data_IF_934185101884
#
_entry.id   IF_934185101884
#
_cell.length_a   1.000
_cell.length_b   1.000
_cell.length_c   1.000
_cell.angle_alpha   90.00
_cell.angle_beta   90.00
_cell.angle_gamma   90.00
#
_symmetry.space_group_name_H-M   'P 1'
#
loop_
_entity.id
_entity.type
_entity.pdbx_description
1 polymer ?
#
# COMPACT_ATOMS: atom_id res chain seq x y z
N UNK A 1 -19.64 -47.22 73.11
CA UNK A 1 -20.43 -47.06 71.93
C UNK A 1 -19.61 -45.75 71.60
N UNK A 2 -18.23 -46.31 70.47
CA UNK A 2 -17.48 -44.97 70.35
C UNK A 2 -17.69 -45.04 68.64
N UNK A 3 -18.25 -43.46 68.43
CA UNK A 3 -18.58 -43.45 67.12
C UNK A 3 -17.45 -42.39 66.36
N UNK A 4 -17.05 -43.33 65.44
CA UNK A 4 -16.24 -42.96 64.12
C UNK A 4 -16.51 -42.29 63.06
N UNK A 5 -16.18 -40.93 63.26
CA UNK A 5 -16.31 -39.66 62.46
C UNK A 5 -15.13 -40.09 61.75
N UNK A 6 -16.37 -40.21 59.31
CA UNK A 6 -15.47 -40.30 58.35
C UNK A 6 -15.23 -38.96 57.84
N UNK A 7 -14.13 -38.30 57.75
CA UNK A 7 -14.35 -36.98 57.56
C UNK A 7 -13.74 -37.46 55.40
N UNK A 8 -14.55 -36.90 54.81
CA UNK A 8 -14.35 -37.30 53.68
C UNK A 8 -13.78 -35.91 53.12
N UNK A 9 -12.59 -36.17 52.71
CA UNK A 9 -12.15 -34.92 51.72
C UNK A 9 -12.16 -34.75 50.08
N UNK A 10 -13.28 -33.75 50.28
CA UNK A 10 -13.81 -33.37 48.09
C UNK A 10 -12.21 -32.51 47.67
N UNK A 11 -11.49 -33.41 47.16
CA UNK A 11 -9.97 -32.27 46.80
C UNK A 11 -11.01 -31.93 45.20
N UNK A 12 -10.87 -30.78 45.03
CA UNK A 12 -11.78 -30.00 43.69
C UNK A 12 -10.32 -29.37 43.05
N UNK A 13 -10.39 -30.48 41.61
CA UNK A 13 -9.23 -30.45 40.53
C UNK A 13 -9.93 -28.86 39.39
N UNK A 14 -9.19 -27.45 39.78
CA UNK A 14 -9.31 -26.66 39.06
C UNK A 14 -8.73 -27.24 37.84
N UNK A 15 -9.61 -27.40 36.82
CA UNK A 15 -9.02 -27.45 35.60
C UNK A 15 -9.28 -25.65 34.73
N UNK A 16 -8.24 -25.55 35.13
CA UNK A 16 -7.62 -23.84 33.86
C UNK A 16 -7.57 -24.26 32.05
N UNK A 17 -8.84 -24.07 31.85
CA UNK A 17 -8.91 -23.74 30.46
C UNK A 17 -8.40 -22.27 30.14
N UNK A 18 -6.71 -22.78 29.52
CA UNK A 18 -6.69 -21.31 28.80
C UNK A 18 -7.92 -21.61 27.33
N UNK A 19 -8.01 -19.87 27.13
CA UNK A 19 -8.56 -19.84 26.01
C UNK A 19 -7.49 -19.79 24.88
N UNK A 20 -7.59 -20.68 24.14
CA UNK A 20 -6.68 -20.47 22.71
C UNK A 20 -7.57 -19.27 21.67
N UNK A 21 -7.32 -18.55 21.72
CA UNK A 21 -7.31 -17.10 21.12
C UNK A 21 -6.77 -17.81 19.64
N UNK A 22 -8.21 -18.00 19.11
CA UNK A 22 -8.04 -18.34 16.94
C UNK A 22 -7.84 -17.17 16.59
N UNK A 23 -6.51 -17.24 16.35
CA UNK A 23 -6.25 -16.10 14.70
C UNK A 23 -6.97 -15.84 14.30
N UNK A 24 -8.03 -14.96 14.24
CA UNK A 24 -9.03 -14.55 13.45
C UNK A 24 -8.07 -13.92 11.84
N UNK A 25 -8.33 -15.07 11.08
CA UNK A 25 -8.04 -14.86 9.84
C UNK A 25 -8.91 -13.62 8.95
N UNK A 26 -7.97 -12.59 8.88
CA UNK A 26 -9.11 -11.30 7.93
C UNK A 26 -9.40 -12.18 6.52
N UNK A 27 -10.17 -12.77 5.97
CA UNK A 27 -10.45 -12.51 4.61
C UNK A 27 -11.25 -11.50 4.25
N UNK A 28 -10.55 -10.85 2.93
CA UNK A 28 -11.20 -10.37 2.39
C UNK A 28 -12.40 -10.30 1.98
N UNK A 29 -13.12 -9.58 1.60
CA UNK A 29 -14.72 -9.49 1.55
C UNK A 29 -14.50 -10.18 0.24
N UNK A 30 -16.17 -10.77 -0.22
CA UNK A 30 -15.78 -12.18 -1.20
C UNK A 30 -16.02 -11.34 -2.68
N UNK A 31 -16.58 -9.70 -2.21
CA UNK A 31 -16.48 -9.44 -3.53
C UNK A 31 -15.39 -7.99 -3.89
N UNK A 32 -14.02 -8.21 -3.43
CA UNK A 32 -13.16 -7.38 -3.86
C UNK A 32 -13.04 -8.05 -5.39
N UNK A 33 -12.33 -6.94 -6.33
CA UNK A 33 -11.95 -7.49 -7.49
C UNK A 33 -9.99 -7.87 -7.23
N UNK A 34 -9.65 -8.40 -7.94
CA UNK A 34 -8.33 -8.65 -7.89
C UNK A 34 -7.42 -7.66 -8.15
N UNK A 35 -7.36 -6.35 -8.59
CA UNK A 35 -6.97 -5.07 -8.00
C UNK A 35 -6.64 -5.01 -6.73
N UNK A 36 -7.90 -4.74 -5.96
CA UNK A 36 -8.04 -4.31 -4.67
C UNK A 36 -7.20 -5.70 -3.74
N UNK A 37 -7.59 -6.53 -4.12
CA UNK A 37 -6.90 -7.82 -3.71
C UNK A 37 -5.16 -7.59 -3.73
N UNK A 38 -4.70 -7.52 -4.91
CA UNK A 38 -3.25 -7.27 -5.48
C UNK A 38 -2.88 -5.45 -4.63
N UNK A 39 -3.47 -4.94 -4.37
CA UNK A 39 -3.28 -3.57 -3.90
C UNK A 39 -3.05 -3.33 -1.80
N UNK A 40 -4.11 -4.00 -1.53
CA UNK A 40 -4.71 -3.32 -0.59
C UNK A 40 -4.58 -5.17 0.79
N UNK A 41 -4.39 -6.48 -0.12
CA UNK A 41 -4.70 -7.11 0.95
C UNK A 41 -3.54 -8.03 0.26
N UNK A 42 -2.66 -8.13 -0.49
CA UNK A 42 -1.01 -8.78 -0.66
C UNK A 42 -0.58 -8.79 0.21
N UNK A 43 0.24 -9.78 1.03
CA UNK A 43 1.47 -9.69 1.66
C UNK A 43 2.40 -9.68 0.88
N UNK A 44 2.73 -8.08 0.37
CA UNK A 44 3.78 -7.74 -0.55
C UNK A 44 5.53 -7.55 0.14
N UNK A 45 5.47 -8.03 1.96
CA UNK A 45 6.49 -8.07 2.51
C UNK A 45 7.01 -9.20 2.59
N UNK A 46 6.51 -10.27 2.31
CA UNK A 46 6.11 -11.79 2.24
C UNK A 46 7.98 -12.49 1.85
N UNK A 47 8.59 -12.78 2.67
CA UNK A 47 9.80 -12.95 2.77
C UNK A 47 11.50 -12.28 3.26
N UNK A 48 10.24 -10.82 3.40
CA UNK A 48 11.22 -9.69 4.33
C UNK A 48 11.33 -9.82 5.51
N UNK A 49 12.78 -9.88 5.96
CA UNK A 49 13.39 -9.91 7.66
C UNK A 49 13.40 -9.10 8.33
N UNK A 50 12.85 -9.04 9.53
CA UNK A 50 13.45 -8.31 10.28
C UNK A 50 14.68 -7.57 10.30
N UNK A 51 15.14 -6.34 10.38
CA UNK A 51 16.02 -5.44 9.98
C UNK A 51 16.38 -5.56 8.69
N UNK A 52 15.50 -5.78 7.69
CA UNK A 52 15.53 -5.52 6.43
C UNK A 52 15.33 -3.78 6.05
N UNK A 53 15.97 -3.41 5.07
CA UNK A 53 15.52 -2.15 4.28
C UNK A 53 15.25 -2.77 2.94
N UNK A 54 13.94 -1.62 2.51
CA UNK A 54 14.00 -1.52 0.86
C UNK A 54 13.82 0.00 0.73
N UNK A 55 14.51 0.25 -0.05
CA UNK A 55 14.95 1.71 -0.89
C UNK A 55 13.96 1.65 -2.31
N UNK A 56 13.36 2.93 -2.53
CA UNK A 56 12.83 2.90 -3.61
C UNK A 56 13.31 4.47 -4.07
N UNK A 57 13.85 4.41 -5.23
CA UNK A 57 14.15 6.05 -6.10
C UNK A 57 13.08 6.50 -6.31
N UNK A 58 12.74 7.91 -6.20
CA UNK A 58 11.21 8.80 -6.41
C UNK A 58 11.82 9.58 -7.56
N UNK A 59 11.44 9.96 -8.31
CA UNK A 59 11.29 10.38 -9.38
C UNK A 59 10.51 11.54 -9.20
N UNK A 60 10.47 12.66 -9.60
CA UNK A 60 9.44 13.85 -9.34
C UNK A 60 9.56 14.65 -10.90
N UNK A 61 9.07 14.96 -12.27
CA UNK A 61 8.93 15.80 -13.18
C UNK A 61 7.96 16.53 -13.64
N UNK A 62 7.93 17.95 -13.92
CA UNK A 62 7.17 18.69 -14.51
C UNK A 62 7.53 19.83 -15.29
N UNK A 63 6.41 20.45 -15.88
CA UNK A 63 6.72 21.03 -17.20
C UNK A 63 8.29 22.36 -16.57
N UNK A 64 7.75 22.79 -15.26
CA UNK A 64 9.25 23.77 -14.83
C UNK A 64 10.13 23.29 -14.10
N UNK A 65 10.18 22.09 -13.25
CA UNK A 65 11.09 21.63 -12.28
C UNK A 65 10.87 20.05 -12.23
N UNK A 66 11.98 19.42 -11.63
CA UNK A 66 12.14 18.51 -11.23
C UNK A 66 13.19 17.88 -10.45
N UNK A 67 12.77 16.73 -9.30
CA UNK A 67 13.56 16.08 -8.51
C UNK A 67 13.91 14.67 -8.48
N UNK A 68 15.11 14.38 -7.76
CA UNK A 68 15.55 13.33 -7.36
C UNK A 68 15.15 12.96 -6.09
N UNK A 69 15.10 11.71 -5.14
CA UNK A 69 14.78 11.64 -3.94
C UNK A 69 14.62 9.67 -3.86
N UNK A 70 14.94 9.78 -2.76
CA UNK A 70 14.36 8.38 -1.73
C UNK A 70 13.48 8.00 -0.77
N UNK A 71 12.78 7.05 -1.02
CA UNK A 71 11.57 6.20 -0.18
C UNK A 71 12.16 5.02 0.30
N UNK A 72 12.15 4.93 1.59
CA UNK A 72 12.97 3.76 2.76
C UNK A 72 12.17 3.38 3.33
N UNK A 73 11.85 2.12 3.45
CA UNK A 73 10.89 1.35 4.53
C UNK A 73 11.68 0.51 5.14
N UNK A 74 11.88 0.15 7.00
CA UNK A 74 12.40 -0.84 7.17
C UNK A 74 11.22 -1.17 8.20
N UNK A 75 11.80 -2.61 8.32
CA UNK A 75 11.23 -3.90 9.26
C UNK A 75 11.85 -3.81 10.78
N UNK A 76 11.07 -3.17 11.47
CA UNK A 76 11.71 -3.27 12.46
C UNK A 76 11.01 -4.46 13.37
N UNK A 77 9.91 -4.94 12.95
CA UNK A 77 9.64 -5.81 13.80
C UNK A 77 8.81 -6.86 12.92
N UNK A 78 8.69 -8.38 13.09
CA UNK A 78 7.74 -9.12 12.73
C UNK A 78 7.12 -9.84 14.04
N UNK A 79 5.62 -9.49 13.77
CA UNK A 79 4.99 -9.42 14.85
C UNK A 79 4.08 -11.31 15.12
N UNK A 80 3.38 -11.10 13.42
CA UNK A 80 3.07 -12.70 13.00
C UNK A 80 3.34 -12.97 11.90
N UNK A 81 2.58 -13.71 11.23
CA UNK A 81 2.71 -14.58 9.76
C UNK A 81 2.06 -13.11 9.02
N UNK A 82 2.45 -12.28 8.21
CA UNK A 82 1.82 -11.42 7.41
C UNK A 82 1.95 -9.95 7.97
N UNK A 83 1.97 -9.75 9.47
CA UNK A 83 2.39 -9.03 10.16
C UNK A 83 3.49 -8.27 10.62
N UNK A 84 3.84 -6.93 10.10
CA UNK A 84 5.28 -6.67 10.43
C UNK A 84 4.99 -5.01 11.08
N UNK A 85 6.12 -4.23 12.07
CA UNK A 85 5.98 -3.31 12.20
C UNK A 85 6.81 -2.55 11.47
N UNK A 86 6.76 -1.20 10.77
CA UNK A 86 7.36 -0.53 9.58
C UNK A 86 7.60 0.54 10.37
N UNK A 87 8.54 1.67 9.70
CA UNK A 87 8.58 2.83 9.97
C UNK A 87 9.48 3.19 8.07
N UNK A 88 9.30 3.94 8.02
CA UNK A 88 9.73 5.16 6.88
C UNK A 88 10.73 6.05 7.38
N UNK A 89 11.23 6.40 5.93
CA UNK A 89 11.99 7.31 5.77
C UNK A 89 11.28 8.00 3.83
N UNK A 90 10.21 9.27 4.48
CA UNK A 90 9.47 9.56 3.09
C UNK A 90 9.99 10.80 2.44
N UNK A 91 11.09 11.11 1.23
CA UNK A 91 11.26 11.69 0.34
C UNK A 91 12.46 12.82 1.95
N UNK A 92 13.06 13.14 1.18
CA UNK A 92 14.32 14.18 2.42
C UNK A 92 14.25 15.69 2.15
N UNK A 93 14.54 16.50 2.87
CA UNK A 93 14.81 17.74 2.76
C UNK A 93 13.43 18.67 3.09
N UNK A 94 13.31 19.50 2.24
CA UNK A 94 12.40 20.08 1.93
C UNK A 94 10.58 19.36 1.26
N UNK A 95 11.20 18.17 0.70
CA UNK A 95 9.76 17.33 0.10
C UNK A 95 9.68 16.03 1.43
N UNK A 96 10.32 16.00 2.45
CA UNK A 96 10.01 15.50 3.82
C UNK A 96 8.49 15.45 4.25
N UNK A 97 7.90 13.70 4.46
CA UNK A 97 7.08 13.89 4.79
C UNK A 97 7.36 12.95 5.72
N UNK A 98 6.67 13.32 6.96
CA UNK A 98 6.46 12.40 7.98
C UNK A 98 5.18 11.87 8.51
N UNK A 99 5.93 10.46 7.81
CA UNK A 99 4.45 9.34 8.39
C UNK A 99 4.61 8.69 9.60
N UNK A 100 3.54 8.41 10.04
CA UNK A 100 3.73 7.66 11.62
C UNK A 100 4.33 6.43 11.12
N UNK A 101 5.10 5.40 12.19
CA UNK A 101 4.90 3.63 11.47
C UNK A 101 4.16 3.15 11.48
N UNK A 102 3.70 2.18 10.92
CA UNK A 102 2.97 1.21 10.45
C UNK A 102 2.82 -0.07 11.39
N UNK A 103 2.23 -0.59 12.73
CA UNK A 103 2.31 -1.39 13.58
C UNK A 103 1.36 -2.50 13.17
N UNK A 104 2.30 -3.55 13.10
CA UNK A 104 1.34 -5.19 13.08
C UNK A 104 0.28 -4.73 11.47
N UNK A 105 1.42 -4.32 10.70
CA UNK A 105 0.56 -3.66 9.25
C UNK A 105 0.86 -5.35 8.19
N UNK A 106 -0.13 -5.58 7.25
CA UNK A 106 0.07 -6.59 6.15
C UNK A 106 0.63 -5.71 5.07
N UNK A 107 0.89 -6.33 3.88
CA UNK A 107 0.99 -5.27 2.13
C UNK A 107 2.24 -4.58 2.85
N UNK A 108 2.55 -3.79 1.75
CA UNK A 108 3.26 -2.68 1.72
C UNK A 108 2.64 -1.12 1.60
N UNK A 109 2.87 -0.15 3.10
CA UNK A 109 2.26 1.05 3.20
C UNK A 109 2.83 2.00 2.02
N UNK A 110 3.69 1.54 1.49
CA UNK A 110 4.05 3.10 0.29
C UNK A 110 3.42 3.06 -0.43
N UNK A 111 2.24 2.44 -0.77
CA UNK A 111 1.41 2.57 -1.87
C UNK A 111 0.12 3.34 -1.17
N UNK A 112 0.40 3.64 -0.04
CA UNK A 112 -0.99 4.39 0.42
C UNK A 112 0.36 5.55 0.94
N UNK A 113 1.11 5.68 1.27
CA UNK A 113 1.78 6.70 1.69
C UNK A 113 1.89 7.70 -0.23
N UNK A 114 2.17 6.97 -0.72
CA UNK A 114 2.87 7.63 -2.34
C UNK A 114 0.89 8.24 -3.00
N UNK A 115 -0.12 7.69 -2.83
CA UNK A 115 -0.85 8.39 -3.07
C UNK A 115 -1.27 9.25 -2.12
N UNK A 116 -1.20 9.26 -1.00
CA UNK A 116 -2.15 10.11 0.09
C UNK A 116 -0.86 11.72 -0.39
N UNK A 117 0.14 11.52 -0.94
CA UNK A 117 1.04 12.44 -0.77
C UNK A 117 0.55 12.86 -2.24
N UNK A 118 0.24 12.27 -2.73
CA UNK A 118 -0.01 13.11 -4.74
C UNK A 118 -1.82 13.45 -4.14
N UNK A 119 -2.66 12.83 -3.30
CA UNK A 119 -3.61 13.07 -3.29
C UNK A 119 -3.68 15.19 -2.79
N UNK A 120 -2.72 15.08 -1.48
CA UNK A 120 -2.55 16.30 -1.36
C UNK A 120 -1.88 17.22 -2.26
N UNK A 121 -0.91 17.12 -2.73
CA UNK A 121 -0.43 17.98 -3.97
C UNK A 121 -1.96 18.58 -4.78
N UNK A 122 -2.72 17.20 -5.38
CA UNK A 122 -3.95 17.87 -6.38
C UNK A 122 -5.10 18.56 -5.19
N UNK A 123 -5.03 18.03 -4.19
CA UNK A 123 -6.24 19.29 -3.12
C UNK A 123 -5.12 20.28 -3.20
N UNK A 124 -3.88 21.22 -2.99
CA UNK A 124 -3.36 22.41 -2.91
C UNK A 124 -3.50 22.90 -3.81
N UNK A 125 -3.68 21.96 -5.08
CA UNK A 125 -2.94 22.84 -6.49
C UNK A 125 -4.65 23.40 -6.70
N UNK A 126 -5.46 22.62 -6.47
CA UNK A 126 -7.24 22.54 -6.88
C UNK A 126 -8.12 23.31 -5.94
N UNK A 127 -7.62 23.19 -4.76
CA UNK A 127 -8.60 23.95 -3.27
C UNK A 127 -9.91 22.26 -3.34
N UNK A 128 -9.47 21.24 -4.17
CA UNK A 128 -10.66 20.07 -3.90
C UNK A 128 -10.32 19.62 -2.22
N UNK A 129 -11.26 19.11 -2.04
CA UNK A 129 -10.99 18.25 -1.05
C UNK A 129 -10.17 16.79 -1.12
N UNK A 130 -9.68 16.23 -0.33
CA UNK A 130 -8.06 15.27 0.22
C UNK A 130 -9.10 13.97 -0.42
N UNK A 131 -10.71 13.92 0.37
CA UNK A 131 -11.58 12.97 0.62
C UNK A 131 -12.25 12.06 -0.78
N UNK A 132 -12.49 13.76 -1.60
CA UNK A 132 -12.97 13.58 -2.93
C UNK A 132 -12.26 12.77 -4.24
N UNK A 133 -11.02 13.08 -4.21
CA UNK A 133 -9.85 12.33 -4.83
C UNK A 133 -9.47 10.94 -4.39
N UNK A 134 -9.08 10.65 -3.03
CA UNK A 134 -8.81 9.70 -2.48
C UNK A 134 -10.28 8.56 -2.61
N UNK A 135 -11.57 8.62 -2.90
CA UNK A 135 -12.66 8.09 -3.06
C UNK A 135 -12.27 7.70 -4.36
N UNK A 136 -12.21 8.71 -5.19
CA UNK A 136 -12.03 8.24 -6.67
C UNK A 136 -11.15 7.62 -6.91
N UNK A 137 -10.19 7.36 -6.81
CA UNK A 137 -8.61 6.75 -6.76
C UNK A 137 -9.08 5.34 -6.07
N UNK A 138 -9.67 5.26 -4.66
CA UNK A 138 -10.30 3.70 -4.51
C UNK A 138 -11.05 3.44 -5.36
N UNK A 139 -12.56 4.04 -5.65
CA UNK A 139 -13.52 3.21 -6.41
C UNK A 139 -12.93 2.41 -8.03
N UNK A 140 -12.07 3.11 -8.49
CA UNK A 140 -11.66 3.01 -9.76
C UNK A 140 -10.41 1.65 -9.37
N UNK A 141 -10.49 1.37 -8.46
CA UNK A 141 -9.92 -0.48 -8.20
C UNK A 141 -11.41 -1.04 -8.23
N UNK A 142 -12.49 -0.79 -7.86
CA UNK A 142 -13.37 -1.56 -7.66
C UNK A 142 -14.27 -2.25 -9.03
N UNK A 143 -14.05 -1.52 -9.74
CA UNK A 143 -14.39 -1.93 -11.31
C UNK A 143 -13.38 -2.47 -11.70
N UNK A 144 -13.71 -3.48 -12.99
CA UNK A 144 -12.24 -4.15 -13.42
C UNK A 144 -11.13 -3.10 -14.36
N UNK A 145 -10.00 -2.70 -12.99
CA UNK A 145 -9.54 -2.28 -13.55
C UNK A 145 -8.14 -3.22 -14.87
N UNK A 146 -7.67 -1.96 -15.77
CA UNK A 146 -7.11 -2.84 -16.66
C UNK A 146 -5.97 -3.30 -15.68
N UNK A 147 -5.51 -4.74 -15.54
CA UNK A 147 -4.57 -5.75 -15.51
C UNK A 147 -3.96 -6.15 -16.44
N UNK A 148 -2.52 -6.44 -16.76
CA UNK A 148 -1.60 -7.14 -17.56
C UNK A 148 -1.04 -7.82 -16.73
N UNK A 149 -0.40 -8.93 -17.59
CA UNK A 149 0.55 -9.49 -17.09
C UNK A 149 2.10 -9.19 -17.85
N UNK A 150 2.97 -8.66 -17.58
CA UNK A 150 4.32 -7.73 -18.51
C UNK A 150 5.21 -8.62 -18.09
N UNK A 151 6.40 -8.65 -18.83
CA UNK A 151 7.35 -8.86 -18.54
C UNK A 151 8.04 -7.83 -18.81
N UNK A 152 9.41 -7.27 -17.67
CA UNK A 152 10.44 -6.39 -17.31
C UNK A 152 11.85 -6.58 -17.01
N UNK A 153 12.75 -5.95 -16.91
CA UNK A 153 13.78 -6.34 -16.59
C UNK A 153 14.26 -5.71 -15.12
N UNK A 154 14.83 -6.02 -14.33
CA UNK A 154 15.06 -6.33 -13.25
C UNK A 154 16.53 -6.97 -12.75
N UNK A 155 17.37 -5.93 -11.97
CA UNK A 155 19.10 -6.51 -12.19
C UNK A 155 19.44 -7.84 -13.05
N UNK A 156 19.32 -7.10 -14.35
CA UNK A 156 19.27 -7.72 -15.68
C UNK A 156 18.77 -9.12 -16.44
N UNK A 157 18.14 -9.61 -15.09
CA UNK A 157 16.90 -10.77 -15.30
C UNK A 157 15.53 -10.19 -16.02
N UNK A 158 14.87 -10.58 -16.69
CA UNK A 158 13.30 -10.75 -17.52
C UNK A 158 12.61 -11.53 -15.85
N UNK A 159 11.71 -10.62 -15.64
CA UNK A 159 10.75 -11.30 -14.50
C UNK A 159 9.58 -10.46 -15.06
N UNK A 160 8.73 -11.73 -14.79
CA UNK A 160 6.79 -11.46 -14.78
C UNK A 160 6.83 -10.57 -13.60
N UNK A 161 5.44 -9.58 -13.88
CA UNK A 161 4.40 -9.05 -12.98
C UNK A 161 3.33 -8.48 -13.58
N UNK A 162 2.55 -8.03 -12.38
CA UNK A 162 1.28 -7.80 -12.87
C UNK A 162 1.18 -6.34 -12.57
N UNK A 163 0.85 -5.62 -13.92
CA UNK A 163 0.57 -4.24 -14.44
C UNK A 163 -0.84 -3.88 -13.68
N UNK A 164 -1.06 -2.37 -13.33
CA UNK A 164 -2.58 -2.23 -12.95
C UNK A 164 -2.72 -1.14 -13.37
N UNK A 165 -3.64 -0.60 -14.36
CA UNK A 165 -4.10 0.84 -15.15
C UNK A 165 -4.60 1.61 -14.00
N UNK A 166 -5.09 2.75 -13.41
CA UNK A 166 -6.45 3.31 -13.43
C UNK A 166 -6.27 4.75 -13.76
N UNK A 167 -7.58 5.29 -14.45
CA UNK A 167 -7.58 6.62 -14.48
C UNK A 167 -8.82 7.08 -13.79
N UNK A 168 -8.72 7.45 -12.85
CA UNK A 168 -9.43 7.75 -11.99
C UNK A 168 -10.85 8.76 -12.35
N UNK A 169 -10.34 10.12 -13.44
CA UNK A 169 -10.81 11.17 -13.00
C UNK A 169 -11.61 11.22 -14.09
N UNK A 170 -11.15 10.15 -15.11
CA UNK A 170 -11.99 10.56 -16.53
C UNK A 170 -13.72 10.05 -16.85
N UNK A 171 -13.83 11.12 -17.41
CA UNK A 171 -15.21 11.08 -17.24
C UNK A 171 -15.95 11.83 -16.07
N UNK A 172 -14.76 12.53 -15.03
CA UNK A 172 -15.70 12.66 -13.91
C UNK A 172 -16.49 14.10 -14.14
N UNK A 173 -17.86 14.26 -13.62
CA UNK A 173 -18.63 15.43 -13.81
C UNK A 173 -18.13 16.67 -13.35
N UNK A 174 -16.90 17.05 -12.46
CA UNK A 174 -16.06 17.85 -11.47
C UNK A 174 -15.21 17.92 -12.22
N UNK A 175 -14.70 17.74 -13.28
CA UNK A 175 -13.23 17.53 -13.93
C UNK A 175 -13.14 18.89 -14.31
N UNK A 176 -13.93 19.77 -14.65
CA UNK A 176 -14.21 21.36 -14.78
C UNK A 176 -13.03 22.29 -13.60
N UNK A 177 -13.25 21.32 -12.62
CA UNK A 177 -13.01 22.26 -11.20
C UNK A 177 -11.36 21.72 -11.04
N UNK A 178 -10.93 20.61 -11.77
CA UNK A 178 -9.83 20.46 -11.80
C UNK A 178 -8.79 19.70 -12.98
N UNK A 179 -9.13 20.44 -14.04
CA UNK A 179 -9.06 20.02 -14.90
C UNK A 179 -7.51 19.99 -15.38
N UNK A 180 -6.71 20.38 -14.94
CA UNK A 180 -5.26 19.43 -15.00
C UNK A 180 -5.10 17.97 -15.07
N UNK A 181 -5.63 17.88 -13.62
CA UNK A 181 -5.67 16.50 -13.28
C UNK A 181 -6.74 15.37 -13.82
N UNK A 182 -7.88 15.96 -14.78
CA UNK A 182 -8.93 14.77 -15.36
C UNK A 182 -8.40 14.45 -16.28
N UNK A 183 -7.54 13.87 -17.01
CA UNK A 183 -7.48 12.48 -17.65
C UNK A 183 -5.61 12.20 -16.71
N UNK A 184 -5.56 12.51 -15.42
CA UNK A 184 -5.01 11.66 -14.35
C UNK A 184 -4.42 10.33 -14.51
N UNK A 185 -3.36 9.57 -14.34
CA UNK A 185 -3.09 7.37 -15.05
C UNK A 185 -2.01 7.56 -13.60
N UNK A 186 -2.56 6.45 -13.17
CA UNK A 186 -1.58 5.63 -12.44
C UNK A 186 -1.33 4.46 -13.10
N UNK A 187 -0.27 4.17 -12.82
CA UNK A 187 0.31 2.68 -13.16
C UNK A 187 0.73 1.70 -11.48
N UNK A 188 1.18 0.47 -11.85
CA UNK A 188 1.24 -0.01 -10.40
C UNK A 188 1.88 -1.38 -10.91
N UNK A 189 3.03 -1.76 -10.91
CA UNK A 189 3.90 -2.48 -11.10
C UNK A 189 4.08 -3.60 -10.14
N UNK A 190 3.74 -4.60 -10.09
CA UNK A 190 3.70 -6.11 -8.77
C UNK A 190 4.78 -7.03 -9.46
N UNK A 191 5.56 -7.50 -8.78
CA UNK A 191 6.19 -8.46 -8.85
C UNK A 191 6.33 -9.36 -7.52
N UNK A 192 6.23 -10.70 -7.26
CA UNK A 192 6.16 -11.73 -6.16
C UNK A 192 8.16 -12.07 -5.72
N UNK A 193 8.71 -11.54 -7.32
CA UNK A 193 10.10 -11.47 -7.47
C UNK A 193 11.16 -10.35 -7.16
N UNK A 194 10.16 -9.32 -6.62
CA UNK A 194 10.99 -8.10 -6.15
C UNK A 194 10.54 -7.86 -4.69
N UNK A 195 11.69 -7.85 -3.79
CA UNK A 195 11.73 -7.56 -2.55
C UNK A 195 10.68 -6.30 -2.37
N UNK A 196 9.47 -6.52 -1.34
CA UNK A 196 8.53 -5.36 -0.95
C UNK A 196 7.34 -5.45 -2.03
N UNK A 197 7.70 -6.42 -3.26
CA UNK A 197 6.05 -6.92 -3.72
C UNK A 197 6.48 -5.27 -4.85
N UNK A 198 7.01 -4.50 -4.83
CA UNK A 198 6.52 -3.48 -5.52
C UNK A 198 7.63 -3.24 -7.07
N UNK A 199 7.42 -2.92 -7.90
CA UNK A 199 8.51 -2.76 -8.71
C UNK A 199 8.73 -1.54 -9.20
N UNK A 200 7.15 -0.79 -9.70
CA UNK A 200 7.35 0.57 -9.98
C UNK A 200 5.70 1.03 -9.53
N UNK A 201 5.36 2.41 -8.85
CA UNK A 201 4.64 3.12 -8.81
C UNK A 201 4.87 4.28 -9.79
N UNK A 202 3.66 4.92 -10.69
CA UNK A 202 3.82 6.02 -11.32
C UNK A 202 2.04 6.63 -11.57
N UNK A 203 2.57 7.76 -11.71
CA UNK A 203 1.49 8.59 -11.60
C UNK A 203 1.67 9.74 -13.21
N UNK A 204 0.93 9.96 -13.76
CA UNK A 204 0.93 10.98 -15.08
C UNK A 204 0.02 11.83 -15.19
N UNK A 205 0.35 13.11 -15.55
CA UNK A 205 -0.73 14.20 -16.24
C UNK A 205 -0.93 14.11 -17.73
N UNK A 206 -1.22 13.64 -18.64
CA UNK A 206 -0.61 14.06 -20.26
C UNK A 206 -0.71 15.22 -20.68
N UNK A 207 -0.31 15.67 -21.43
CA UNK A 207 0.40 16.64 -22.00
C UNK A 207 -0.62 16.51 -23.70
N UNK A 208 -1.85 17.14 -23.84
CA UNK A 208 -2.36 16.86 -24.86
C UNK A 208 -2.05 17.61 -26.26
N UNK A 209 -1.38 18.44 -26.08
CA UNK A 209 0.07 19.31 -26.79
C UNK A 209 1.13 18.66 -27.17
N UNK A 210 1.86 18.06 -26.35
CA UNK A 210 3.70 17.49 -26.39
C UNK A 210 3.33 15.78 -26.32
N UNK A 211 4.53 15.30 -26.60
CA UNK A 211 4.79 14.07 -26.10
C UNK A 211 4.99 13.56 -24.80
N UNK A 212 5.54 14.61 -24.08
CA UNK A 212 6.10 14.37 -22.46
C UNK A 212 4.60 15.10 -21.73
N UNK A 213 4.44 14.46 -20.88
CA UNK A 213 3.38 14.72 -19.85
C UNK A 213 3.87 15.90 -19.10
N UNK A 214 2.75 16.36 -18.72
CA UNK A 214 2.67 17.89 -17.80
C UNK A 214 3.63 17.57 -16.46
N UNK A 215 2.79 16.68 -15.65
CA UNK A 215 3.41 15.68 -14.43
C UNK A 215 3.92 14.45 -15.01
N UNK A 216 5.04 13.54 -14.51
CA UNK A 216 5.51 11.95 -14.38
C UNK A 216 6.09 12.07 -12.90
N UNK A 217 5.71 11.65 -11.96
CA UNK A 217 6.22 10.84 -11.03
C UNK A 217 6.51 9.66 -10.79
N UNK A 218 7.67 9.09 -10.09
CA UNK A 218 7.66 7.76 -10.27
C UNK A 218 8.22 7.24 -8.61
N UNK A 219 8.27 6.03 -8.26
CA UNK A 219 9.17 5.29 -8.00
C UNK A 219 9.54 4.03 -8.31
N UNK A 220 10.38 3.61 -7.78
CA UNK A 220 11.14 2.44 -8.72
C UNK A 220 12.07 1.69 -7.62
#
# INVERSE_FOLDING_TARGET
MRMRSFIFTITFTLLCSTPMLAETKILPPPDLSEAQKLIFFKDHLQGVSKGSQINYQFTSKTDKEGFQDEIVIRVTNIVSKGKRDLEFDFLSGENHIDFSPAMSYTGNPVIIHFLERDISLMSKDTGGWNGYFRNKIRNSFRKPAHMDEVTFEFEGKKVKGTEIVITPFLGDPNARNFKLYANKRYEFLFSDKIPGGIYRIRTQVPNENAKQPLIDEHMK
#
